data_IF_673315262006
#
_entry.id   IF_673315262006
#
_cell.length_a   1.000
_cell.length_b   1.000
_cell.length_c   1.000
_cell.angle_alpha   90.00
_cell.angle_beta   90.00
_cell.angle_gamma   90.00
#
_symmetry.space_group_name_H-M   'P 1'
#
loop_
_entity.id
_entity.type
_entity.pdbx_description
1 polymer ?
#
# COMPACT_ATOMS: atom_id res chain seq x y z
N UNK A 1 -15.83 -1.90 -2.39
CA UNK A 1 -15.11 -1.62 -3.23
C UNK A 1 -14.10 -2.14 -3.79
N UNK A 2 -13.98 -2.93 -4.10
CA UNK A 2 -12.59 -4.23 -4.37
C UNK A 2 -11.12 -2.97 -4.97
N UNK A 3 -10.02 -2.55 -4.01
CA UNK A 3 -9.32 -2.09 -4.55
C UNK A 3 -8.40 -2.32 -5.40
N UNK A 4 -7.53 -3.38 -5.79
CA UNK A 4 -6.77 -3.99 -6.75
C UNK A 4 -7.72 -3.91 -8.08
N UNK A 5 -9.13 -4.23 -8.50
CA UNK A 5 -10.22 -3.86 -9.64
C UNK A 5 -10.03 -2.45 -10.22
N UNK A 6 -10.04 -1.58 -8.68
CA UNK A 6 -9.85 0.01 -9.40
C UNK A 6 -8.36 0.39 -9.68
N UNK A 7 -7.69 -0.24 -9.14
CA UNK A 7 -6.01 -0.17 -9.61
C UNK A 7 -5.88 -0.82 -11.30
N UNK A 8 -6.01 -1.92 -11.06
CA UNK A 8 -5.95 -2.50 -12.54
C UNK A 8 -6.43 -1.92 -13.61
N UNK A 9 -7.91 -1.44 -13.51
CA UNK A 9 -8.76 -0.52 -14.64
C UNK A 9 -7.99 0.55 -14.70
N UNK A 10 -7.30 1.40 -13.75
CA UNK A 10 -6.68 2.69 -13.48
C UNK A 10 -5.07 2.20 -14.31
N UNK A 11 -4.63 1.23 -14.46
CA UNK A 11 -3.58 0.89 -15.22
C UNK A 11 -3.55 0.58 -16.84
N UNK A 12 -4.75 -0.29 -17.09
CA UNK A 12 -5.22 -0.27 -18.07
C UNK A 12 -5.86 0.92 -18.95
N UNK A 13 -6.13 1.99 -18.24
CA UNK A 13 -6.24 3.18 -18.95
C UNK A 13 -5.54 4.01 -19.09
N UNK A 14 -4.28 3.76 -17.97
CA UNK A 14 -3.03 4.93 -18.43
C UNK A 14 -2.03 4.26 -19.30
N UNK A 15 -2.17 2.87 -19.63
CA UNK A 15 -1.62 2.09 -21.27
C UNK A 15 -2.29 2.86 -22.18
N UNK A 16 -3.39 3.21 -22.21
CA UNK A 16 -4.08 4.02 -23.79
C UNK A 16 -3.59 5.55 -23.31
N UNK A 17 -3.11 6.05 -22.21
CA UNK A 17 -3.17 7.41 -22.40
C UNK A 17 -1.80 8.03 -22.78
N UNK A 18 -1.55 9.09 -23.65
CA UNK A 18 -0.39 9.39 -24.17
C UNK A 18 0.34 10.49 -23.15
N UNK A 19 -0.72 11.07 -22.56
CA UNK A 19 -0.32 11.93 -21.42
C UNK A 19 0.27 11.62 -20.28
N UNK A 20 0.10 10.20 -20.19
CA UNK A 20 1.25 9.48 -19.08
C UNK A 20 2.39 9.03 -19.80
N UNK A 21 3.22 9.68 -18.54
CA UNK A 21 4.95 9.13 -18.42
C UNK A 21 5.06 7.77 -18.24
N UNK A 22 5.32 6.71 -19.00
CA UNK A 22 5.64 5.14 -19.21
C UNK A 22 7.03 4.84 -18.73
N UNK A 23 7.28 4.24 -18.03
CA UNK A 23 8.63 3.12 -17.16
C UNK A 23 8.67 2.08 -16.78
N UNK A 24 9.86 1.98 -16.24
CA UNK A 24 9.48 0.70 -15.14
C UNK A 24 10.93 1.55 -13.98
N UNK A 25 10.76 0.13 -13.17
CA UNK A 25 11.19 0.50 -11.61
C UNK A 25 11.78 -1.09 -11.01
N UNK A 26 12.22 -0.88 -10.09
CA UNK A 26 12.27 -2.31 -9.57
C UNK A 26 11.00 -2.99 -9.13
N UNK A 27 9.88 -2.78 -8.88
CA UNK A 27 8.84 -3.04 -8.88
C UNK A 27 7.81 -3.00 -10.13
N UNK A 28 8.26 -2.99 -11.40
CA UNK A 28 7.39 -3.01 -12.23
C UNK A 28 7.09 -1.92 -13.03
N UNK A 29 5.88 -2.19 -13.84
CA UNK A 29 5.86 -0.99 -14.95
C UNK A 29 5.19 0.32 -14.06
N UNK A 30 5.96 1.37 -14.65
CA UNK A 30 5.55 2.63 -13.86
C UNK A 30 4.59 3.27 -14.72
N UNK A 31 3.67 3.97 -14.11
CA UNK A 31 2.61 4.78 -14.93
C UNK A 31 2.41 6.27 -14.35
N UNK A 32 3.18 7.41 -14.66
CA UNK A 32 3.08 8.52 -14.07
C UNK A 32 2.38 10.01 -14.55
N UNK A 33 1.20 10.19 -14.20
CA UNK A 33 0.11 11.12 -14.50
C UNK A 33 0.51 12.55 -13.57
N UNK A 34 0.91 13.72 -14.20
CA UNK A 34 1.57 15.14 -13.57
C UNK A 34 0.32 15.64 -12.83
N UNK A 35 -0.86 15.43 -13.60
CA UNK A 35 -2.38 16.20 -14.11
C UNK A 35 -2.83 15.43 -12.86
N UNK A 36 -2.99 14.39 -12.90
CA UNK A 36 -4.00 13.75 -11.53
C UNK A 36 -2.54 13.83 -10.37
N UNK A 37 -1.05 13.85 -10.03
CA UNK A 37 -0.57 13.86 -9.00
C UNK A 37 -0.38 12.24 -8.12
N UNK A 38 -0.19 11.49 -9.63
CA UNK A 38 -0.14 9.84 -9.27
C UNK A 38 0.76 9.56 -9.74
N UNK A 39 1.64 7.84 -9.53
CA UNK A 39 2.30 7.36 -10.20
C UNK A 39 1.34 5.99 -9.52
N UNK A 40 1.17 5.46 -10.46
CA UNK A 40 0.91 3.24 -10.54
C UNK A 40 2.00 3.07 -10.71
N UNK A 41 2.32 1.69 -10.22
CA UNK A 41 3.02 0.67 -10.69
C UNK A 41 2.52 -0.87 -10.38
N UNK A 42 2.56 -1.03 -11.70
CA UNK A 42 2.01 -2.59 -12.22
C UNK A 42 2.74 -3.56 -11.74
N UNK A 43 3.46 -4.44 -10.66
CA UNK A 43 4.06 -5.46 -10.38
C UNK A 43 3.68 -6.44 -11.36
N UNK A 44 4.98 -7.40 -11.36
CA UNK A 44 5.22 -8.20 -12.46
C UNK A 44 4.07 -9.26 -12.40
N UNK A 45 3.64 -9.88 -13.64
CA UNK A 45 2.42 -10.38 -14.01
C UNK A 45 1.13 -9.94 -13.11
N UNK A 46 0.79 -8.55 -12.40
CA UNK A 46 -0.15 -7.43 -11.81
C UNK A 46 -0.14 -8.55 -10.91
N UNK A 47 0.53 -9.32 -10.27
CA UNK A 47 0.42 -9.88 -9.10
C UNK A 47 -0.08 -8.75 -7.51
N UNK A 48 0.77 -7.14 -7.99
CA UNK A 48 -0.05 -6.27 -6.91
C UNK A 48 0.34 -5.09 -7.78
N UNK A 49 -0.57 -3.67 -7.47
CA UNK A 49 -0.64 -2.64 -8.17
C UNK A 49 -0.46 -1.29 -6.37
N UNK A 50 0.82 -0.23 -6.73
CA UNK A 50 1.10 0.32 -6.49
C UNK A 50 0.57 1.10 -6.82
N UNK A 51 0.08 1.99 -5.57
CA UNK A 51 -0.23 3.65 -5.82
C UNK A 51 0.35 4.59 -5.27
N UNK A 52 1.46 5.39 -5.52
CA UNK A 52 1.98 6.69 -4.86
C UNK A 52 1.23 7.90 -5.80
N UNK A 53 1.06 8.76 -3.72
CA UNK A 53 0.73 10.02 -4.41
C UNK A 53 2.03 10.84 -4.44
N UNK A 54 1.70 12.35 -4.92
CA UNK A 54 2.58 13.28 -4.69
C UNK A 54 2.95 14.13 -3.21
N UNK A 55 1.75 13.73 -2.09
CA UNK A 55 2.43 13.73 -1.09
C UNK A 55 3.23 12.49 -0.45
N UNK A 56 3.60 11.32 -0.74
CA UNK A 56 4.08 10.52 -0.36
C UNK A 56 3.96 9.38 0.34
N UNK A 57 2.13 9.72 0.26
CA UNK A 57 1.31 8.96 0.88
C UNK A 57 0.89 7.37 -0.40
N UNK A 58 0.70 6.10 -0.18
CA UNK A 58 1.03 5.22 -0.62
C UNK A 58 -0.17 3.83 -0.40
N UNK A 59 -0.34 3.34 -1.63
CA UNK A 59 -1.04 2.17 -1.08
C UNK A 59 -0.57 0.97 -1.77
N UNK A 60 -0.53 -0.85 -1.32
CA UNK A 60 -0.62 -1.31 -2.58
C UNK A 60 -2.01 -2.34 -2.42
N UNK A 61 -2.31 -3.25 -2.86
CA UNK A 61 -3.24 -4.04 -3.43
C UNK A 61 -2.88 -5.16 -4.41
N UNK A 62 -3.59 -6.41 -3.72
CA UNK A 62 -3.39 -7.82 -4.52
C UNK A 62 -5.12 -8.07 -5.15
N UNK A 63 -5.11 -8.90 -6.11
CA UNK A 63 -6.36 -9.67 -6.55
C UNK A 63 -6.77 -10.46 -5.19
N UNK A 64 -6.06 -11.03 -4.34
CA UNK A 64 -6.67 -11.75 -3.26
C UNK A 64 -7.34 -11.07 -1.94
N UNK A 65 -7.53 -9.74 -2.25
CA UNK A 65 -8.23 -8.88 -1.41
C UNK A 65 -6.93 -8.14 -0.42
N UNK A 66 -5.73 -8.84 -0.27
CA UNK A 66 -4.88 -8.07 0.42
C UNK A 66 -4.58 -6.33 0.10
N UNK A 67 -4.23 -5.92 1.04
CA UNK A 67 -4.28 -4.41 0.96
C UNK A 67 -3.06 -3.90 1.99
N UNK A 68 -2.43 -3.09 1.79
CA UNK A 68 -1.57 -2.07 2.36
C UNK A 68 -1.74 -0.67 2.33
N UNK A 69 -1.81 0.15 3.14
CA UNK A 69 -2.40 1.58 3.10
C UNK A 69 -1.21 2.48 4.11
N UNK A 70 -0.08 3.46 3.36
CA UNK A 70 0.57 3.92 4.48
C UNK A 70 0.22 5.58 4.46
N UNK A 71 0.17 6.52 5.20
CA UNK A 71 -0.32 7.48 5.15
C UNK A 71 1.05 8.41 5.37
N UNK A 72 1.14 9.76 4.91
CA UNK A 72 1.86 10.68 5.23
C UNK A 72 2.68 10.81 6.20
N UNK A 73 2.56 10.34 7.42
CA UNK A 73 3.09 10.68 8.73
C UNK A 73 3.82 8.55 8.64
N UNK A 74 3.64 7.93 7.65
CA UNK A 74 3.92 7.02 8.07
C UNK A 74 3.09 6.01 8.88
N UNK A 75 2.21 6.11 8.92
CA UNK A 75 1.35 5.08 9.81
C UNK A 75 0.51 4.47 8.79
N UNK A 76 0.06 3.38 9.13
CA UNK A 76 -0.17 2.31 8.10
C UNK A 76 -1.62 1.48 8.83
N UNK A 77 -2.25 0.53 7.64
CA UNK A 77 -2.90 -0.13 7.91
C UNK A 77 -2.90 -1.52 6.68
N UNK A 78 -2.94 -2.71 7.30
CA UNK A 78 -2.90 -3.77 6.30
C UNK A 78 -4.21 -4.35 6.55
N UNK A 79 -4.65 -4.70 5.41
CA UNK A 79 -6.03 -5.86 5.14
C UNK A 79 -5.56 -6.83 4.88
N UNK A 80 -5.56 -8.32 5.71
CA UNK A 80 -5.69 -9.85 4.88
C UNK A 80 -6.55 -10.07 4.06
N UNK A 81 -6.59 -10.96 3.38
CA UNK A 81 -7.49 -11.66 2.55
C UNK A 81 -8.52 -12.14 3.06
N UNK A 82 -8.55 -12.66 4.50
CA UNK A 82 -9.25 -13.55 6.00
C UNK A 82 -10.11 -12.22 6.11
N UNK A 83 -9.25 -11.00 6.04
CA UNK A 83 -10.43 -9.93 6.47
C UNK A 83 -9.90 -9.04 7.75
N UNK A 84 -8.99 -9.71 7.96
CA UNK A 84 -7.75 -9.39 9.36
C UNK A 84 -7.39 -7.54 9.32
N UNK A 85 -7.66 -6.98 10.29
CA UNK A 85 -7.38 -4.93 9.78
C UNK A 85 -6.52 -5.10 10.85
N UNK A 86 -5.09 -4.63 10.54
CA UNK A 86 -3.88 -4.48 11.58
C UNK A 86 -3.94 -2.62 11.06
N UNK A 87 -3.73 -1.59 12.34
CA UNK A 87 -3.69 -0.50 11.54
C UNK A 87 -1.98 -0.15 13.08
N UNK A 88 -1.48 0.21 12.81
CA UNK A 88 -0.13 1.28 13.13
C UNK A 88 -0.63 2.54 12.64
N UNK A 89 -0.52 3.49 13.94
CA UNK A 89 -0.65 4.65 13.98
C UNK A 89 1.23 5.52 13.72
N UNK A 90 1.30 6.65 13.65
CA UNK A 90 2.83 7.20 13.49
C UNK A 90 3.29 7.35 14.82
N UNK A 91 2.89 7.08 15.46
CA UNK A 91 3.29 6.44 17.27
C UNK A 91 3.53 4.99 17.21
N UNK A 92 3.35 4.20 16.52
CA UNK A 92 4.45 2.80 16.48
C UNK A 92 2.63 2.13 17.13
N UNK A 93 1.86 2.65 17.68
CA UNK A 93 0.74 2.17 18.24
C UNK A 93 -0.19 1.03 17.38
N UNK A 94 -0.29 -0.35 17.37
CA UNK A 94 -1.08 -1.09 17.19
C UNK A 94 -2.36 -1.39 17.55
N UNK A 95 -3.46 -1.22 16.55
CA UNK A 95 -4.82 -1.32 16.72
C UNK A 95 -5.35 -2.33 15.97
N UNK A 96 -5.86 -3.59 16.06
CA UNK A 96 -6.48 -5.08 15.65
C UNK A 96 -8.15 -4.61 15.58
N UNK A 97 -8.79 -4.16 14.64
CA UNK A 97 -10.27 -4.34 14.33
C UNK A 97 -11.15 -5.12 13.96
N UNK A 98 -9.96 -6.24 12.99
CA UNK A 98 -10.60 -7.54 12.90
C UNK A 98 -9.70 -8.68 13.23
N UNK A 99 -9.63 -9.66 13.86
CA UNK A 99 -8.82 -11.28 13.82
C UNK A 99 -9.61 -12.30 13.47
N UNK A 100 -9.13 -13.59 13.37
CA UNK A 100 -9.87 -14.71 13.40
C UNK A 100 -9.20 -15.35 14.67
N UNK A 101 -10.06 -15.69 15.33
CA UNK A 101 -9.58 -16.25 16.30
C UNK A 101 -8.89 -15.32 17.75
N UNK A 102 -7.88 -16.10 18.65
CA UNK A 102 -7.28 -15.28 19.50
C UNK A 102 -6.22 -14.85 19.29
N UNK A 103 -5.94 -13.17 19.61
CA UNK A 103 -4.90 -12.49 18.99
C UNK A 103 -3.37 -13.03 19.86
N UNK A 104 -1.94 -13.82 19.42
CA UNK A 104 -1.37 -14.24 20.17
C UNK A 104 -0.76 -12.56 20.82
N UNK A 105 -0.25 -12.92 22.08
CA UNK A 105 0.30 -12.04 22.97
C UNK A 105 1.87 -11.82 22.24
N UNK A 106 2.92 -12.10 21.71
CA UNK A 106 4.09 -12.06 20.77
C UNK A 106 3.77 -11.56 19.10
N UNK A 107 2.29 -11.42 18.72
CA UNK A 107 1.94 -10.81 17.73
C UNK A 107 2.80 -9.36 17.25
N UNK A 108 3.15 -8.88 18.52
CA UNK A 108 3.68 -7.80 17.88
C UNK A 108 5.41 -7.82 17.14
N UNK A 109 6.00 -9.33 18.13
CA UNK A 109 7.11 -9.53 17.36
C UNK A 109 7.48 -10.22 15.87
N UNK A 110 6.08 -10.20 15.45
CA UNK A 110 5.71 -11.36 14.29
C UNK A 110 5.74 -10.09 13.13
N UNK A 111 4.88 -8.92 13.83
CA UNK A 111 4.19 -8.67 12.59
C UNK A 111 5.19 -7.59 11.64
N UNK A 112 4.97 -7.65 10.37
CA UNK A 112 6.17 -6.99 9.60
C UNK A 112 5.70 -5.95 8.94
N UNK A 113 6.41 -4.58 8.40
CA UNK A 113 6.23 -3.43 7.91
C UNK A 113 5.67 -3.71 7.20
N UNK A 114 4.67 -3.25 5.93
CA UNK A 114 5.33 -3.03 4.78
C UNK A 114 6.02 -2.90 3.54
N UNK A 115 6.41 -3.57 3.25
CA UNK A 115 7.97 -3.08 2.13
C UNK A 115 7.50 -2.14 1.54
N UNK A 116 8.42 -1.11 1.64
CA UNK A 116 8.41 0.56 0.90
C UNK A 116 8.62 0.14 -0.52
N UNK A 117 7.59 0.91 -1.34
CA UNK A 117 7.64 1.04 -2.71
C UNK A 117 9.27 1.50 -3.09
N UNK A 118 9.93 0.79 -4.20
CA UNK A 118 10.98 1.46 -5.31
C UNK A 118 10.75 2.73 -6.12
N UNK A 119 11.85 4.13 -5.67
CA UNK A 119 11.41 5.06 -6.47
C UNK A 119 11.11 4.65 -7.38
N UNK A 120 10.24 6.06 -8.45
CA UNK A 120 10.17 5.60 -9.55
C UNK A 120 10.55 7.26 -10.14
N UNK A 121 11.24 7.01 -11.22
CA UNK A 121 12.44 8.42 -11.83
C UNK A 121 11.08 9.28 -12.66
N UNK A 122 11.17 10.64 -12.20
CA UNK A 122 10.51 11.16 -12.52
C UNK A 122 8.82 11.05 -12.17
N UNK A 123 8.87 10.30 -11.15
CA UNK A 123 7.36 10.17 -10.10
C UNK A 123 7.47 11.40 -9.65
N UNK A 124 6.12 11.47 -8.88
CA UNK A 124 5.20 12.66 -8.43
C UNK A 124 5.41 12.76 -7.02
N UNK A 125 6.02 11.75 -6.36
CA UNK A 125 6.23 11.83 -5.22
C UNK A 125 7.13 11.04 -4.78
N UNK A 126 7.72 11.06 -3.57
CA UNK A 126 8.79 9.87 -2.81
C UNK A 126 7.99 8.99 -2.23
N UNK A 127 7.74 7.92 -1.91
CA UNK A 127 6.62 6.87 -0.90
C UNK A 127 7.75 7.05 0.56
N UNK A 128 6.41 6.86 1.43
CA UNK A 128 7.17 6.93 3.00
C UNK A 128 6.86 5.98 2.95
N UNK A 129 8.48 5.87 4.21
CA UNK A 129 8.52 5.25 5.03
C UNK A 129 7.67 4.73 6.25
N UNK A 130 6.99 3.24 5.83
CA UNK A 130 6.31 2.82 7.32
C UNK A 130 6.82 2.79 8.54
N UNK A 131 6.09 3.32 9.77
CA UNK A 131 6.17 3.29 10.75
C UNK A 131 6.67 2.02 11.27
N UNK A 132 7.68 1.74 12.39
CA UNK A 132 7.48 0.27 12.97
C UNK A 132 6.43 0.10 13.85
N UNK A 133 5.63 -1.39 14.16
CA UNK A 133 5.10 -1.23 15.03
C UNK A 133 5.92 -1.55 16.31
N UNK A 134 5.04 -0.81 17.28
CA UNK A 134 5.90 -0.49 18.81
C UNK A 134 5.27 -1.61 20.19
N UNK A 135 4.04 -1.32 19.68
CA UNK A 135 3.21 -1.93 21.11
C UNK A 135 1.29 -2.04 20.61
N UNK A 136 0.90 -3.08 20.75
CA UNK A 136 -0.50 -3.33 20.89
C UNK A 136 -1.30 -2.48 21.94
N UNK A 137 -1.85 -1.87 21.74
CA UNK A 137 -3.06 -0.63 21.83
C UNK A 137 -4.27 -1.05 22.19
N UNK A 138 -4.84 -2.04 21.47
CA UNK A 138 -5.78 -2.52 21.07
C UNK A 138 -6.34 -3.34 20.33
N UNK A 139 -7.56 -4.32 20.47
CA UNK A 139 -8.08 -5.46 19.91
C UNK A 139 -9.58 -5.45 19.69
N UNK A 140 -10.09 -5.30 18.88
CA UNK A 140 -11.70 -5.05 18.87
C UNK A 140 -11.42 -6.70 17.84
N UNK A 141 -13.03 -7.13 17.78
CA UNK A 141 -13.73 -7.90 16.84
C UNK A 141 -14.88 -7.66 16.70
#
# INVERSE_FOLDING_TARGET
MDLYKTYANSVSIAEGTRSVVKGENADGKTYTSERNKVTLVAGKDNEYIIRIKNDGSWSRARANGEAELVDTDGSWIRIKPDGERIAVKGSGAVYISYHQGDVPKDLINTLETPKLPAPVEGGVGVPKEPVKPTKISSVTN
#
